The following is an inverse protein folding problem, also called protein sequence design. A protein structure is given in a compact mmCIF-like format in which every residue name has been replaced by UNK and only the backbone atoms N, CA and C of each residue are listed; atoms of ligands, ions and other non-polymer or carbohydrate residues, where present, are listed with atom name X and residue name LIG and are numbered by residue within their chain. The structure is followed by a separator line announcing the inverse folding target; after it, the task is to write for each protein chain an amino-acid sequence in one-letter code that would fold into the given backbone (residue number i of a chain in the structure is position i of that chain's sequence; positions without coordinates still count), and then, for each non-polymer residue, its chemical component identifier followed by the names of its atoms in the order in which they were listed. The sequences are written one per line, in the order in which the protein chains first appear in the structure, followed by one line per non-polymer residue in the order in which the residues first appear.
data_IF_275970257882
#
_entry.id   IF_275970257882
#
_cell.length_a   1.000
_cell.length_b   1.000
_cell.length_c   1.000
_cell.angle_alpha   90.00
_cell.angle_beta   90.00
_cell.angle_gamma   90.00
#
_symmetry.space_group_name_H-M   'P 1'
#
loop_
_entity.id
_entity.type
_entity.pdbx_description
1 polymer ?
#
# COMPACT_ATOMS: atom_id res chain seq x y z
N UNK A 1 8.13 20.22 -23.43
CA UNK A 1 7.53 19.16 -24.11
C UNK A 1 6.08 18.81 -23.18
N UNK A 2 5.04 19.30 -24.66
CA UNK A 2 3.54 19.67 -24.24
C UNK A 2 3.47 17.94 -23.51
N UNK A 3 3.74 16.88 -22.75
CA UNK A 3 3.78 15.47 -21.95
C UNK A 3 2.43 15.44 -21.37
N UNK A 4 1.28 15.87 -21.99
CA UNK A 4 -0.08 15.69 -20.41
C UNK A 4 -0.52 14.81 -21.75
N UNK A 5 -1.71 14.24 -20.99
CA UNK A 5 -2.76 12.72 -21.51
C UNK A 5 -3.69 14.04 -22.78
N UNK A 6 -3.56 13.06 -23.97
CA UNK A 6 -4.47 13.51 -25.15
C UNK A 6 -5.65 14.00 -24.41
N UNK A 7 -6.32 14.59 -24.70
CA UNK A 7 -7.53 14.97 -24.68
C UNK A 7 -8.18 15.26 -25.66
N UNK A 8 -10.17 15.15 -25.36
CA UNK A 8 -10.92 14.43 -26.30
C UNK A 8 -11.20 15.49 -27.28
N UNK A 9 -10.46 16.36 -27.42
CA UNK A 9 -10.32 17.46 -28.56
C UNK A 9 -8.88 16.94 -29.67
N UNK A 10 -7.89 16.80 -28.66
CA UNK A 10 -7.05 16.13 -29.11
C UNK A 10 -7.27 14.69 -30.03
N UNK A 11 -8.13 13.85 -29.55
CA UNK A 11 -8.31 12.41 -30.12
C UNK A 11 -9.50 12.88 -31.51
N UNK A 12 -10.28 13.99 -31.16
CA UNK A 12 -11.51 14.16 -32.31
C UNK A 12 -10.24 14.48 -33.74
N UNK A 13 -8.98 15.40 -33.04
CA UNK A 13 -8.41 15.84 -34.35
C UNK A 13 -7.20 14.66 -34.99
N UNK A 14 -6.97 13.59 -33.86
CA UNK A 14 -6.59 12.11 -34.37
C UNK A 14 -7.33 11.60 -35.65
N UNK A 15 -8.96 11.22 -35.16
CA UNK A 15 -9.97 10.90 -35.46
C UNK A 15 -10.20 11.50 -36.90
N UNK A 16 -9.95 12.90 -37.28
CA UNK A 16 -10.18 13.72 -38.59
C UNK A 16 -8.72 13.33 -39.20
N UNK A 17 -7.80 13.27 -38.67
CA UNK A 17 -6.60 12.75 -39.54
C UNK A 17 -6.67 11.69 -40.18
N UNK A 18 -7.11 10.43 -39.57
CA UNK A 18 -6.65 9.43 -40.40
C UNK A 18 -8.06 9.41 -41.29
N UNK A 19 -8.69 9.91 -41.10
CA UNK A 19 -10.04 9.78 -42.11
C UNK A 19 -9.53 10.41 -43.29
N UNK A 20 -8.38 11.50 -42.83
CA UNK A 20 -8.08 12.49 -44.29
C UNK A 20 -6.77 11.36 -44.79
N UNK A 21 -6.14 10.35 -44.29
CA UNK A 21 -5.08 9.84 -44.68
C UNK A 21 -3.80 10.07 -44.15
N UNK A 22 -4.13 10.94 -43.29
CA UNK A 22 -2.67 11.63 -42.53
C UNK A 22 -1.57 10.11 -41.57
N UNK A 23 -0.49 10.20 -42.25
CA UNK A 23 0.45 9.96 -41.21
C UNK A 23 0.42 10.60 -40.09
N UNK A 24 0.77 9.44 -38.88
CA UNK A 24 1.03 9.57 -37.61
C UNK A 24 2.02 10.91 -37.12
N UNK A 25 2.99 11.16 -37.88
CA UNK A 25 3.70 12.36 -37.97
C UNK A 25 3.52 13.40 -38.42
N UNK A 26 2.51 13.52 -39.22
CA UNK A 26 1.60 14.91 -39.66
C UNK A 26 0.36 15.16 -38.67
N UNK A 27 -0.24 14.60 -38.11
CA UNK A 27 -0.88 14.42 -37.62
C UNK A 27 0.07 14.88 -36.05
N UNK A 28 1.13 14.31 -35.42
CA UNK A 28 1.64 14.75 -34.29
C UNK A 28 1.88 16.07 -34.89
N UNK A 29 2.32 16.61 -35.60
CA UNK A 29 3.28 18.09 -35.94
C UNK A 29 1.79 19.08 -35.76
N UNK A 30 0.40 18.83 -36.42
CA UNK A 30 -0.59 19.38 -36.22
C UNK A 30 -1.21 19.64 -35.09
N UNK A 31 -0.83 18.63 -34.05
CA UNK A 31 -1.15 18.58 -32.45
C UNK A 31 -0.07 19.29 -31.67
N UNK A 32 1.00 19.16 -32.03
CA UNK A 32 2.22 19.71 -31.49
C UNK A 32 2.56 18.49 -30.44
N UNK A 33 2.11 17.52 -30.48
CA UNK A 33 2.41 15.86 -29.95
C UNK A 33 3.79 15.09 -30.90
N UNK A 34 4.15 14.31 -30.08
CA UNK A 34 5.13 13.41 -30.60
C UNK A 34 4.18 12.42 -31.49
N UNK A 35 4.61 11.81 -32.67
CA UNK A 35 4.36 11.20 -33.96
C UNK A 35 4.42 9.76 -33.10
N UNK A 36 5.05 9.18 -31.78
CA UNK A 36 4.81 7.94 -31.51
C UNK A 36 3.55 8.13 -29.97
N UNK A 37 3.35 9.07 -29.91
CA UNK A 37 1.83 9.28 -29.05
C UNK A 37 0.84 9.08 -30.10
N UNK A 38 0.61 9.63 -31.02
CA UNK A 38 -0.39 9.48 -32.24
C UNK A 38 -0.28 7.67 -32.24
N UNK A 39 0.93 7.30 -32.68
CA UNK A 39 0.79 5.73 -32.73
C UNK A 39 0.53 4.90 -31.61
N UNK A 40 0.62 5.09 -30.61
CA UNK A 40 0.59 4.69 -29.37
C UNK A 40 -0.88 4.28 -28.78
N UNK A 41 -1.53 5.57 -29.07
CA UNK A 41 -2.77 6.09 -28.88
C UNK A 41 -3.80 4.98 -29.84
N UNK A 42 -3.62 5.29 -31.36
CA UNK A 42 -4.33 4.62 -32.23
C UNK A 42 -3.99 3.26 -32.00
N UNK A 43 -3.22 2.92 -31.67
CA UNK A 43 -2.75 1.21 -32.14
C UNK A 43 -3.40 0.65 -30.70
N UNK A 44 -3.61 1.49 -29.49
CA UNK A 44 -4.23 0.79 -28.30
C UNK A 44 -5.60 0.68 -28.47
N UNK A 45 -6.11 2.37 -29.29
CA UNK A 45 -8.11 1.97 -29.36
C UNK A 45 -8.23 1.39 -30.75
N UNK A 46 -7.40 0.50 -31.74
CA UNK A 46 -8.42 -0.01 -32.52
C UNK A 46 -7.58 -0.57 -33.94
N UNK A 47 -6.33 0.91 -34.00
CA UNK A 47 -5.81 0.66 -35.12
C UNK A 47 -5.91 1.58 -36.21
N UNK A 48 -5.79 2.24 -36.65
CA UNK A 48 -5.96 3.63 -38.05
C UNK A 48 -7.07 3.34 -38.67
N UNK A 49 -7.53 1.88 -39.11
CA UNK A 49 -9.05 2.07 -39.36
C UNK A 49 -10.09 2.09 -38.46
N UNK A 50 -9.67 1.38 -37.32
CA UNK A 50 -10.68 1.48 -36.18
C UNK A 50 -10.80 2.11 -35.32
N UNK A 51 -10.20 3.33 -35.50
CA UNK A 51 -9.94 4.09 -34.52
C UNK A 51 -10.88 5.19 -34.60
N UNK A 52 -11.80 5.43 -33.36
CA UNK A 52 -12.83 6.77 -32.88
C UNK A 52 -12.38 7.09 -31.98
N UNK A 53 -12.79 8.44 -32.06
CA UNK A 53 -12.19 9.32 -30.47
C UNK A 53 -13.26 9.13 -29.57
N UNK A 54 -14.62 8.96 -29.88
CA UNK A 54 -15.29 8.98 -28.49
C UNK A 54 -15.25 7.32 -27.93
N UNK A 55 -15.18 6.52 -28.67
CA UNK A 55 -14.68 4.73 -27.97
C UNK A 55 -12.94 5.61 -27.21
N UNK A 56 -12.03 5.59 -27.86
CA UNK A 56 -11.08 5.76 -27.07
C UNK A 56 -10.88 6.55 -26.20
N UNK A 57 -11.62 7.74 -26.06
CA UNK A 57 -12.02 8.68 -24.44
C UNK A 57 -12.73 7.19 -23.59
N UNK A 58 -14.06 6.89 -24.04
CA UNK A 58 -14.92 6.05 -23.14
C UNK A 58 -14.03 4.79 -22.54
N UNK A 59 -12.85 3.96 -23.48
CA UNK A 59 -12.10 3.34 -22.91
C UNK A 59 -11.19 3.62 -22.32
N UNK A 60 -10.94 5.26 -22.12
CA UNK A 60 -9.49 5.65 -21.54
C UNK A 60 -10.33 5.93 -19.84
N UNK A 61 -11.35 6.49 -19.86
CA UNK A 61 -12.33 6.24 -18.59
C UNK A 61 -12.69 5.14 -18.09
N UNK A 62 -12.76 4.30 -19.09
CA UNK A 62 -13.66 2.84 -18.07
C UNK A 62 -12.39 2.30 -17.55
N UNK A 63 -10.69 2.45 -18.25
CA UNK A 63 -9.49 1.87 -17.58
C UNK A 63 -9.29 2.96 -16.31
N UNK A 64 -9.24 4.50 -16.68
CA UNK A 64 -9.57 4.45 -15.02
C UNK A 64 -10.27 4.44 -14.07
N UNK A 65 -11.36 3.77 -14.18
CA UNK A 65 -12.81 3.48 -13.99
C UNK A 65 -12.19 2.06 -12.57
N UNK A 66 -11.67 0.97 -13.97
CA UNK A 66 -10.77 -0.31 -13.24
C UNK A 66 -9.69 0.08 -12.54
N UNK A 67 -8.98 0.89 -12.84
CA UNK A 67 -8.06 1.25 -11.56
C UNK A 67 -8.67 1.43 -10.23
N UNK A 68 -10.08 2.37 -10.26
CA UNK A 68 -10.62 2.78 -8.84
C UNK A 68 -11.03 1.22 -8.69
N UNK A 69 -11.74 0.32 -9.07
CA UNK A 69 -12.52 -0.89 -8.87
C UNK A 69 -11.67 -1.84 -7.95
N UNK A 70 -12.00 -2.23 -6.80
CA UNK A 70 -11.26 -3.29 -6.20
C UNK A 70 -11.41 -4.65 -7.09
N UNK A 71 -9.79 -4.91 -6.79
CA UNK A 71 -9.78 -6.39 -7.59
C UNK A 71 -10.14 -7.59 -6.78
N UNK A 72 -10.67 -8.89 -7.81
CA UNK A 72 -11.22 -9.80 -7.24
C UNK A 72 -11.09 -9.77 -5.77
N UNK A 73 -12.13 -10.31 -5.19
CA UNK A 73 -12.32 -11.14 -3.57
C UNK A 73 -11.28 -12.04 -3.76
N UNK A 74 -10.34 -11.79 -2.52
CA UNK A 74 -9.41 -13.05 -1.99
C UNK A 74 -10.56 -14.08 -2.03
N UNK A 75 -10.13 -15.64 -2.39
CA UNK A 75 -10.45 -16.88 -2.01
C UNK A 75 -10.76 -16.85 -0.84
N UNK A 76 -12.15 -17.67 -0.57
CA UNK A 76 -12.03 -17.73 1.18
C UNK A 76 -11.26 -18.24 1.94
N UNK A 77 -10.65 -17.52 2.83
CA UNK A 77 -9.53 -18.29 3.81
C UNK A 77 -9.91 -19.74 3.76
N UNK A 78 -9.42 -20.88 3.66
CA UNK A 78 -9.96 -22.41 3.72
C UNK A 78 -9.80 -22.61 5.25
N UNK A 79 -8.92 -21.97 6.10
CA UNK A 79 -8.51 -22.29 7.19
C UNK A 79 -9.53 -22.03 8.38
N UNK A 80 -10.84 -22.77 8.41
CA UNK A 80 -11.72 -22.49 9.47
C UNK A 80 -12.16 -24.26 10.33
N UNK A 81 -10.94 -24.43 10.97
CA UNK A 81 -10.99 -25.59 11.98
C UNK A 81 -12.29 -25.55 13.16
N UNK A 82 -12.18 -24.00 13.14
CA UNK A 82 -13.43 -23.77 14.16
C UNK A 82 -14.93 -23.91 13.81
N UNK A 83 -15.68 -23.65 12.58
CA UNK A 83 -16.64 -24.27 12.10
C UNK A 83 -17.02 -22.42 11.88
N UNK A 84 -16.50 -21.95 11.77
CA UNK A 84 -16.45 -20.42 11.10
C UNK A 84 -17.39 -20.09 9.93
N UNK A 85 -18.45 -19.44 9.61
CA UNK A 85 -18.94 -19.17 8.34
C UNK A 85 -18.19 -17.77 7.70
N UNK A 86 -17.87 -19.42 6.12
CA UNK A 86 -16.60 -18.48 4.97
C UNK A 86 -16.79 -17.38 4.65
N UNK A 87 -18.57 -16.60 4.95
CA UNK A 87 -18.94 -15.73 4.12
C UNK A 87 -18.77 -14.31 4.92
N UNK A 88 -18.85 -14.46 6.81
CA UNK A 88 -18.29 -13.63 7.68
C UNK A 88 -17.38 -13.30 7.66
N UNK A 89 -16.24 -14.25 7.74
CA UNK A 89 -14.84 -14.20 8.08
C UNK A 89 -14.23 -13.89 6.72
N UNK A 90 -14.73 -13.34 4.78
CA UNK A 90 -14.85 -12.82 4.26
C UNK A 90 -14.87 -11.33 3.81
N UNK A 91 -15.83 -10.80 4.59
CA UNK A 91 -16.47 -9.95 4.95
C UNK A 91 -15.47 -9.50 5.89
N UNK A 92 -15.00 -10.22 7.40
CA UNK A 92 -14.09 -9.50 7.81
C UNK A 92 -13.25 -8.82 7.76
N UNK A 93 -12.39 -10.02 6.48
CA UNK A 93 -11.08 -10.16 5.71
C UNK A 93 -11.15 -8.93 5.08
N UNK A 94 -11.98 -8.45 4.50
CA UNK A 94 -12.55 -7.27 3.30
C UNK A 94 -12.32 -5.48 4.57
N UNK A 95 -13.12 -5.80 5.28
CA UNK A 95 -13.24 -4.96 6.25
C UNK A 95 -11.44 -4.23 6.94
N UNK A 96 -11.01 -5.38 7.22
CA UNK A 96 -9.85 -5.18 8.00
C UNK A 96 -8.79 -4.93 6.74
N UNK A 97 -9.00 -5.11 5.79
CA UNK A 97 -8.57 -4.95 4.69
C UNK A 97 -8.58 -3.64 4.56
N UNK A 98 -9.68 -3.00 4.38
CA UNK A 98 -9.93 -1.58 4.11
C UNK A 98 -9.54 -0.79 5.17
N UNK A 99 -9.37 -0.95 6.33
CA UNK A 99 -8.93 -0.52 7.44
C UNK A 99 -7.18 -0.04 7.24
N UNK A 100 -6.80 -1.20 6.97
CA UNK A 100 -5.21 -1.14 6.68
C UNK A 100 -5.05 -0.17 5.70
N UNK A 101 -5.55 -0.24 4.44
CA UNK A 101 -5.20 0.81 3.33
C UNK A 101 -5.56 2.06 3.70
N UNK A 102 -6.68 2.41 4.87
CA UNK A 102 -6.98 3.64 5.33
C UNK A 102 -5.85 4.02 6.48
N UNK A 103 -5.06 3.34 6.97
CA UNK A 103 -3.99 3.84 7.63
C UNK A 103 -2.65 3.98 6.80
N UNK A 104 -2.63 4.05 5.26
CA UNK A 104 -1.75 3.93 4.45
C UNK A 104 -1.23 3.39 3.22
N UNK A 105 -1.42 1.90 3.71
CA UNK A 105 -0.94 0.99 3.62
C UNK A 105 -1.59 0.87 1.91
N UNK A 106 -0.51 0.26 0.93
CA UNK A 106 -0.84 -0.20 -0.50
C UNK A 106 -1.96 -1.05 -0.48
N UNK A 107 -2.97 -1.38 -1.33
CA UNK A 107 -3.50 -2.31 -1.41
C UNK A 107 -3.06 -3.54 -0.82
N UNK A 108 -1.97 -3.86 -1.70
CA UNK A 108 -1.64 -5.28 -2.07
C UNK A 108 -0.79 -5.52 -0.53
N UNK A 109 0.02 -4.81 0.14
CA UNK A 109 0.47 -5.03 1.08
C UNK A 109 -0.74 -5.28 2.60
N UNK A 110 -1.51 -4.09 2.51
CA UNK A 110 -3.03 -5.03 3.15
C UNK A 110 -3.72 -5.95 3.32
N UNK A 111 -3.88 -6.48 2.05
CA UNK A 111 -4.12 -7.69 1.07
C UNK A 111 -3.65 -9.14 1.98
N UNK A 112 -2.18 -8.65 2.05
CA UNK A 112 -1.48 -9.76 2.29
C UNK A 112 -1.36 -10.08 3.72
N UNK A 113 -1.38 -8.90 4.68
CA UNK A 113 -1.38 -8.79 5.77
C UNK A 113 -2.56 -9.57 6.42
N UNK A 114 -3.84 -9.20 5.97
CA UNK A 114 -5.29 -9.28 5.75
C UNK A 114 -5.06 -11.31 6.02
N UNK A 115 -4.69 -11.81 5.29
CA UNK A 115 -4.22 -13.38 4.95
C UNK A 115 -4.17 -13.95 5.68
N UNK A 116 -2.65 -13.07 6.50
CA UNK A 116 -1.57 -13.84 7.44
C UNK A 116 -2.80 -13.58 8.58
N UNK A 117 -3.61 -12.31 9.00
CA UNK A 117 -3.98 -12.52 10.03
C UNK A 117 -5.18 -13.37 10.35
N UNK A 118 -5.81 -13.89 9.45
CA UNK A 118 -6.90 -14.42 9.44
C UNK A 118 -6.65 -15.93 9.21
N UNK A 119 -5.46 -16.26 9.27
CA UNK A 119 -5.17 -17.99 9.20
C UNK A 119 -4.77 -18.45 10.54
N UNK A 120 -5.62 -19.25 11.31
CA UNK A 120 -4.78 -19.74 12.81
C UNK A 120 -3.69 -19.99 12.54
N UNK A 121 -3.08 -20.97 11.81
CA UNK A 121 -1.78 -21.12 11.61
C UNK A 121 -0.23 -19.55 11.95
N UNK A 122 -1.11 -18.44 12.00
CA UNK A 122 -0.51 -16.94 12.04
C UNK A 122 0.25 -16.60 10.23
N UNK A 123 0.53 -17.89 9.77
CA UNK A 123 2.05 -17.96 8.87
C UNK A 123 1.09 -18.78 7.41
N UNK A 124 1.97 -17.98 6.44
CA UNK A 124 1.59 -18.78 4.85
C UNK A 124 3.10 -18.56 3.96
N UNK A 125 2.94 -19.36 2.73
CA UNK A 125 4.26 -18.99 1.79
C UNK A 125 4.17 -18.75 0.71
N UNK A 126 4.74 -17.58 0.02
CA UNK A 126 4.68 -16.99 -1.32
C UNK A 126 3.82 -17.42 -1.78
N UNK A 127 3.85 -18.82 -2.18
CA UNK A 127 2.84 -20.04 -3.13
C UNK A 127 1.09 -19.62 -2.63
N UNK A 128 0.90 -19.82 -1.55
CA UNK A 128 -0.43 -20.17 -0.94
C UNK A 128 -0.59 -18.53 -1.09
N UNK A 129 0.32 -17.51 -0.62
CA UNK A 129 -0.34 -16.18 -0.48
C UNK A 129 -1.11 -15.80 -2.31
N UNK A 130 0.20 -16.25 -3.28
CA UNK A 130 -0.11 -15.87 -4.82
C UNK A 130 -1.52 -16.85 -5.27
N UNK A 131 -2.03 -17.87 -4.92
CA UNK A 131 -3.06 -18.67 -4.97
C UNK A 131 -4.01 -18.23 -4.28
N UNK A 132 -4.06 -17.52 -2.65
CA UNK A 132 -5.30 -17.00 -2.43
C UNK A 132 -5.78 -15.75 -2.70
N UNK A 133 -4.77 -14.79 -2.75
CA UNK A 133 -4.98 -13.56 -3.53
C UNK A 133 -5.19 -13.09 -5.24
N UNK A 134 -5.11 -14.39 -6.05
CA UNK A 134 -4.86 -14.64 -7.20
C UNK A 134 -4.42 -13.32 -7.79
N UNK A 135 -3.15 -13.42 -7.74
CA UNK A 135 -1.77 -12.45 -8.04
C UNK A 135 -0.92 -13.32 -8.38
N UNK A 136 -0.04 -12.17 -9.17
CA UNK A 136 1.30 -12.55 -10.03
C UNK A 136 2.37 -13.01 -8.46
N UNK A 137 3.34 -13.26 -8.83
CA UNK A 137 4.37 -13.79 -8.03
C UNK A 137 5.34 -12.76 -7.46
N UNK A 138 5.29 -11.73 -8.12
CA UNK A 138 6.27 -10.61 -7.68
C UNK A 138 5.44 -9.63 -7.08
N UNK A 139 3.87 -9.27 -7.57
CA UNK A 139 3.31 -8.64 -6.52
C UNK A 139 3.10 -9.15 -5.09
N UNK A 140 3.36 -10.44 -4.84
CA UNK A 140 3.23 -10.74 -3.57
C UNK A 140 4.94 -10.43 -2.77
N UNK A 141 5.88 -10.65 -4.09
CA UNK A 141 7.42 -10.54 -3.62
C UNK A 141 7.26 -8.86 -2.92
N UNK A 142 6.77 -8.12 -4.06
CA UNK A 142 7.02 -6.66 -3.61
C UNK A 142 6.22 -6.41 -2.27
N UNK A 143 5.19 -6.34 -2.05
CA UNK A 143 4.26 -6.97 -0.70
C UNK A 143 5.35 -7.16 0.20
N UNK A 144 5.76 -8.48 0.13
CA UNK A 144 6.45 -9.10 1.06
C UNK A 144 7.60 -8.18 1.71
N UNK A 145 8.30 -7.66 0.78
CA UNK A 145 9.95 -7.28 1.15
C UNK A 145 9.17 -6.00 1.40
N UNK A 146 8.25 -4.96 1.37
CA UNK A 146 7.71 -3.91 1.66
C UNK A 146 7.15 -4.15 3.32
N UNK A 147 6.50 -5.26 3.75
CA UNK A 147 6.11 -5.16 4.91
C UNK A 147 7.38 -5.98 5.48
N UNK A 148 8.35 -6.64 5.71
CA UNK A 148 9.22 -7.19 5.89
C UNK A 148 10.01 -6.08 6.59
N UNK A 149 10.81 -4.61 5.24
CA UNK A 149 11.19 -3.78 6.03
C UNK A 149 10.42 -2.77 6.84
N UNK A 150 9.41 -2.84 6.99
CA UNK A 150 8.84 -1.95 7.93
C UNK A 150 8.42 -3.14 8.92
N UNK A 151 9.12 -4.19 9.14
CA UNK A 151 8.83 -4.96 10.17
C UNK A 151 7.46 -5.45 10.83
N UNK A 152 6.54 -5.93 10.01
CA UNK A 152 5.23 -5.86 9.97
C UNK A 152 5.04 -7.58 9.46
N UNK A 153 5.89 -8.08 9.39
CA UNK A 153 6.59 -9.73 9.08
C UNK A 153 7.11 -10.06 8.58
N UNK A 154 7.70 -11.54 9.34
CA UNK A 154 9.31 -12.13 9.39
C UNK A 154 8.97 -13.28 8.39
N UNK A 155 10.30 -13.63 7.96
CA UNK A 155 10.32 -14.65 7.50
C UNK A 155 11.06 -15.77 8.28
N UNK A 156 9.92 -17.16 8.39
CA UNK A 156 10.59 -17.74 9.03
C UNK A 156 10.82 -19.47 8.07
N UNK A 157 11.89 -20.25 8.40
CA UNK A 157 12.72 -21.25 7.96
C UNK A 157 11.55 -22.48 8.54
N UNK A 158 11.15 -22.98 7.61
CA UNK A 158 10.35 -24.43 8.23
C UNK A 158 11.54 -25.16 8.16
N UNK A 159 12.00 -25.98 9.89
CA UNK A 159 12.23 -27.01 10.26
C UNK A 159 12.74 -28.10 9.26
N UNK A 160 13.63 -28.46 8.21
CA UNK A 160 13.67 -29.85 7.79
C UNK A 160 13.01 -29.32 6.12
N UNK A 161 12.64 -27.90 5.69
CA UNK A 161 12.08 -27.81 4.17
C UNK A 161 12.64 -26.59 3.97
N UNK A 162 12.59 -26.65 2.69
CA UNK A 162 13.53 -25.41 1.29
C UNK A 162 12.69 -24.25 1.73
N UNK A 163 10.95 -24.42 2.08
CA UNK A 163 10.39 -23.25 1.89
C UNK A 163 10.31 -22.55 2.86
N UNK A 164 10.50 -21.36 2.96
CA UNK A 164 10.03 -19.88 3.73
C UNK A 164 8.45 -19.80 4.05
N UNK A 165 8.04 -19.41 5.29
CA UNK A 165 6.93 -18.82 5.66
C UNK A 165 6.93 -17.55 6.10
N UNK A 166 5.69 -16.71 5.64
CA UNK A 166 5.94 -15.42 6.17
C UNK A 166 4.84 -15.09 7.31
N UNK A 167 5.28 -15.01 8.78
CA UNK A 167 4.47 -14.97 9.26
C UNK A 167 4.06 -13.62 10.51
N UNK A 168 2.97 -12.95 10.73
CA UNK A 168 2.71 -12.13 11.28
C UNK A 168 3.86 -12.05 12.72
N UNK A 169 4.68 -11.40 12.55
CA UNK A 169 5.08 -10.44 14.02
C UNK A 169 4.05 -9.92 15.25
N UNK A 170 3.98 -10.80 16.29
CA UNK A 170 3.27 -10.46 17.35
C UNK A 170 3.33 -9.42 17.62
N UNK A 171 4.64 -8.78 17.93
CA UNK A 171 5.45 -7.87 18.13
C UNK A 171 5.31 -6.73 17.36
N UNK A 172 4.76 -6.72 16.48
CA UNK A 172 4.65 -5.70 15.12
C UNK A 172 4.19 -4.59 15.74
N UNK A 173 3.13 -4.65 16.53
CA UNK A 173 2.45 -3.15 17.22
C UNK A 173 3.54 -2.85 18.11
N UNK A 174 4.25 -3.33 18.59
CA UNK A 174 5.06 -3.17 19.82
C UNK A 174 6.24 -2.47 19.08
N UNK A 175 7.26 -2.96 18.11
CA UNK A 175 8.26 -2.31 16.99
C UNK A 175 7.81 -1.43 16.42
N UNK A 176 6.59 -1.18 15.71
CA UNK A 176 5.94 -0.51 14.79
C UNK A 176 5.63 1.52 16.24
N UNK A 177 4.94 0.72 17.17
CA UNK A 177 5.37 2.24 18.42
C UNK A 177 6.74 2.20 18.83
N UNK A 178 7.57 1.44 19.22
CA UNK A 178 9.24 1.93 19.55
C UNK A 178 9.29 2.77 18.39
N UNK A 179 9.31 2.64 17.41
CA UNK A 179 9.78 3.37 15.71
C UNK A 179 9.30 4.82 15.46
N UNK A 180 7.81 4.49 15.75
CA UNK A 180 7.24 6.02 16.27
C UNK A 180 8.06 7.17 17.21
N UNK A 181 8.01 6.32 18.11
CA UNK A 181 8.62 6.80 19.66
C UNK A 181 10.09 7.62 19.37
N UNK A 182 10.60 6.44 18.87
CA UNK A 182 12.02 7.05 18.42
C UNK A 182 12.21 8.52 17.07
N UNK A 183 11.13 7.98 16.12
CA UNK A 183 10.95 9.37 15.22
C UNK A 183 11.10 10.54 15.75
N UNK A 184 9.44 10.51 16.80
CA UNK A 184 9.19 11.59 17.90
C UNK A 184 10.07 12.39 18.72
N UNK A 185 10.88 11.45 19.26
CA UNK A 185 12.24 11.80 20.02
C UNK A 185 13.13 12.97 19.45
N UNK A 186 13.56 12.03 18.02
CA UNK A 186 14.26 12.72 17.27
C UNK A 186 13.51 14.05 16.40
N UNK A 187 12.05 13.96 16.63
CA UNK A 187 11.66 15.09 16.40
C UNK A 187 11.61 16.55 17.14
N UNK A 188 11.62 16.10 18.39
CA UNK A 188 11.49 16.62 19.44
C UNK A 188 13.08 17.73 19.85
N UNK A 189 14.20 16.79 19.63
CA UNK A 189 15.65 17.03 19.68
C UNK A 189 15.42 18.13 18.57
N UNK A 190 14.97 17.80 17.24
CA UNK A 190 15.29 18.95 15.84
C UNK A 190 14.06 20.10 16.22
N UNK A 191 13.35 19.42 16.94
CA UNK A 191 12.39 21.03 17.31
C UNK A 191 13.31 21.90 18.43
N UNK A 192 13.81 21.65 19.23
CA UNK A 192 14.23 22.12 20.68
C UNK A 192 15.48 22.84 19.64
N UNK A 193 16.18 22.24 18.97
CA UNK A 193 17.55 22.99 18.09
C UNK A 193 17.01 23.97 17.66
N UNK A 194 16.15 23.66 16.88
CA UNK A 194 15.39 24.87 15.68
C UNK A 194 14.78 26.46 16.88
N UNK A 195 14.05 25.85 17.90
CA UNK A 195 13.68 27.34 18.84
C UNK A 195 14.68 27.73 19.31
N UNK A 196 16.22 27.05 19.13
CA UNK A 196 17.31 27.89 20.21
C UNK A 196 17.77 28.57 18.92
N UNK A 197 17.64 28.19 17.74
CA UNK A 197 18.49 29.21 16.86
C UNK A 197 17.75 30.26 16.12
N UNK A 198 16.35 30.02 16.39
CA UNK A 198 15.31 31.05 15.73
C UNK A 198 15.32 32.03 17.28
N UNK A 199 15.48 32.12 18.43
CA UNK A 199 15.61 32.32 19.58
C UNK A 199 14.09 32.00 20.34
N UNK A 200 14.19 31.32 21.54
CA UNK A 200 12.75 30.81 22.02
C UNK A 200 11.86 32.10 22.72
N UNK A 201 12.07 33.41 22.64
CA UNK A 201 11.55 34.51 22.65
C UNK A 201 10.73 34.77 21.74
N UNK A 202 11.34 34.20 20.77
CA UNK A 202 10.66 34.73 18.89
C UNK A 202 8.95 34.27 18.93
N UNK A 203 7.90 34.50 18.25
CA UNK A 203 6.86 33.48 18.07
C UNK A 203 6.90 32.19 17.30
N UNK A 204 7.90 32.12 16.43
CA UNK A 204 8.76 31.21 15.77
C UNK A 204 9.56 29.95 16.80
N UNK A 205 10.30 30.62 17.51
CA UNK A 205 10.85 29.67 18.15
C UNK A 205 9.86 29.16 19.38
N UNK A 206 8.86 30.19 19.92
CA UNK A 206 7.53 29.36 20.86
C UNK A 206 7.10 28.16 20.17
N UNK A 207 6.91 28.42 18.97
CA UNK A 207 6.10 27.16 17.96
C UNK A 207 6.62 26.08 18.32
N UNK A 208 8.38 26.12 18.47
CA UNK A 208 8.79 24.78 18.06
C UNK A 208 9.05 24.54 19.35
N UNK A 209 9.19 25.36 20.81
CA UNK A 209 9.22 24.77 21.86
C UNK A 209 7.85 23.57 22.30
N UNK A 210 6.29 24.50 22.27
CA UNK A 210 5.49 24.02 22.49
C UNK A 210 5.19 22.83 21.67
N UNK A 211 5.68 22.70 20.41
CA UNK A 211 5.91 21.20 19.59
C UNK A 211 7.15 20.51 20.03
N UNK A 212 7.78 20.62 20.86
CA UNK A 212 8.87 19.47 21.60
C UNK A 212 7.62 19.41 22.50
N UNK A 213 7.27 20.26 23.62
CA UNK A 213 6.64 19.64 25.01
C UNK A 213 5.40 18.65 24.55
N UNK A 214 4.85 19.04 23.38
CA UNK A 214 3.49 17.64 23.07
C UNK A 214 4.14 16.74 22.77
N UNK A 215 5.22 17.03 22.02
CA UNK A 215 5.80 15.09 21.83
C UNK A 215 6.34 14.33 22.69
N UNK A 216 7.16 14.83 23.68
CA UNK A 216 7.56 14.81 24.69
C UNK A 216 6.25 14.12 26.13
N UNK A 217 5.82 15.13 25.99
CA UNK A 217 4.32 14.59 26.65
C UNK A 217 3.48 13.19 26.40
N UNK A 218 3.67 12.81 24.48
CA UNK A 218 3.51 11.74 24.25
C UNK A 218 4.21 10.74 24.31
N UNK A 219 5.37 11.06 23.79
CA UNK A 219 6.31 10.15 24.07
C UNK A 219 6.02 9.22 25.24
N UNK A 220 6.14 9.97 26.60
CA UNK A 220 6.38 9.87 28.07
C UNK A 220 5.15 8.34 28.01
N UNK A 221 3.55 8.86 27.88
CA UNK A 221 2.92 7.98 27.90
C UNK A 221 2.65 7.13 27.16
N UNK A 222 2.89 6.94 25.83
CA UNK A 222 2.91 5.57 24.84
C UNK A 222 4.60 4.84 25.70
N UNK A 223 5.03 5.33 26.39
CA UNK A 223 6.28 4.67 26.59
C UNK A 223 6.16 4.18 28.15
N UNK A 224 4.78 4.41 29.09
CA UNK A 224 4.32 3.96 30.24
C UNK A 224 3.11 2.54 29.35
N UNK A 225 2.66 3.22 28.27
CA UNK A 225 1.58 1.95 28.06
C UNK A 225 2.31 0.83 27.31
N UNK A 226 3.79 1.06 26.68
CA UNK A 226 4.74 0.46 26.19
C UNK A 226 5.12 -1.11 27.86
N UNK A 227 5.35 -0.35 28.58
CA UNK A 227 5.75 -1.03 30.25
C UNK A 227 4.53 -1.71 30.52
N UNK A 228 3.50 -0.98 30.46
CA UNK A 228 2.13 -2.21 31.01
C UNK A 228 1.91 -3.31 30.29
N UNK A 229 2.33 -2.70 28.88
CA UNK A 229 1.72 -4.20 28.21
C UNK A 229 2.49 -5.29 28.15
N UNK A 230 4.31 -4.99 27.93
CA UNK A 230 5.22 -5.82 28.68
C UNK A 230 4.92 -6.34 29.54
N UNK A 231 4.77 -5.98 30.56
CA UNK A 231 4.44 -6.79 32.00
C UNK A 231 2.84 -7.90 31.98
N UNK A 232 2.31 -6.97 31.22
CA UNK A 232 1.10 -7.67 30.95
C UNK A 232 1.37 -9.01 30.16
N UNK A 233 2.26 -9.02 28.85
CA UNK A 233 2.22 -10.30 28.47
C UNK A 233 3.28 -10.85 28.86
N UNK A 234 4.27 -10.84 30.09
CA UNK A 234 5.29 -11.55 30.34
C UNK A 234 4.07 -12.26 31.35
N UNK A 235 3.27 -11.57 32.29
CA UNK A 235 2.09 -12.54 32.78
C UNK A 235 1.18 -13.68 31.88
N UNK A 236 1.06 -13.18 30.60
CA UNK A 236 0.14 -14.23 30.25
C UNK A 236 1.33 -15.36 29.67
N UNK A 237 2.57 -15.76 29.06
CA UNK A 237 3.72 -16.67 28.83
C UNK A 237 3.41 -17.47 29.74
N UNK A 238 2.47 -18.85 29.07
CA UNK A 238 2.19 -20.03 29.64
C UNK A 238 3.24 -20.25 30.67
N UNK A 239 3.02 -20.53 31.72
CA UNK A 239 3.38 -21.08 33.54
C UNK A 239 3.25 -22.73 32.39
N UNK A 240 4.12 -23.35 31.17
CA UNK A 240 4.85 -24.37 30.86
C UNK A 240 6.46 -24.28 31.48
N UNK A 241 6.54 -24.21 32.62
CA UNK A 241 8.14 -25.34 33.05
C UNK A 241 6.80 -26.23 33.99
N UNK A 242 6.33 -26.84 34.02
CA UNK A 242 6.32 -27.75 34.52
C UNK A 242 5.53 -29.13 34.14
N UNK A 243 5.98 -30.53 34.02
CA UNK A 243 6.01 -31.79 33.59
C UNK A 243 6.18 -32.36 31.89
#
# INVERSE_FOLDING_TARGET
MPGGRLSNEDRQRISTGLSEGLGYAEIGRRLGRPASTIMREVTRNGGAEGYRADRADEDTRQRARRQKRPQPTTRPLPDSDFGRDPQEVQHAAESFTALLVGQGLARMEARVLACLHFTDSGARTAAELVQLLQVSPASVSHAVAFLEQQGMLRRERVPGGRRERYVIDDDLWLRNLHATLQMSEALAAESQRTAEILGVDTPAGDRFVASTELLLLVNEAFQHAIDQWSRRTAARAPSDAAR
#
